data_IF_102907164357
#
_entry.id   IF_102907164357
#
_cell.length_a   1.000
_cell.length_b   1.000
_cell.length_c   1.000
_cell.angle_alpha   90.00
_cell.angle_beta   90.00
_cell.angle_gamma   90.00
#
_symmetry.space_group_name_H-M   'P 1'
#
loop_
_entity.id
_entity.type
_entity.pdbx_description
1 polymer ?
#
# COMPACT_ATOMS: atom_id res chain seq x y z
N UNK A 1 -34.24 6.14 4.78
CA UNK A 1 -33.85 7.50 4.72
C UNK A 1 -32.75 7.55 4.47
N UNK A 2 -32.28 8.53 3.80
CA UNK A 2 -30.59 8.97 2.99
C UNK A 2 -30.42 10.60 3.49
N UNK A 3 -29.35 10.78 4.52
CA UNK A 3 -28.62 11.86 4.60
C UNK A 3 -28.70 12.83 3.82
N UNK A 4 -28.69 14.04 4.65
CA UNK A 4 -28.65 15.30 3.57
C UNK A 4 -27.68 15.42 2.28
N UNK A 5 -26.41 14.85 2.95
CA UNK A 5 -25.25 14.74 2.08
C UNK A 5 -25.31 14.20 1.07
N UNK A 6 -26.15 13.24 0.58
CA UNK A 6 -26.49 11.98 -0.09
C UNK A 6 -27.44 12.58 -1.00
N UNK A 7 -28.77 13.02 -0.62
CA UNK A 7 -29.95 14.05 -1.06
C UNK A 7 -29.09 15.18 -2.11
N UNK A 8 -28.01 16.19 -1.56
CA UNK A 8 -27.65 17.30 -2.09
C UNK A 8 -26.96 16.74 -3.39
N UNK A 9 -25.84 15.65 -2.82
CA UNK A 9 -25.46 15.55 -3.98
C UNK A 9 -25.72 14.26 -5.44
N UNK A 10 -27.10 13.59 -5.25
CA UNK A 10 -28.13 12.85 -6.15
C UNK A 10 -29.10 13.67 -6.93
N UNK A 11 -29.43 14.60 -6.03
CA UNK A 11 -30.33 15.63 -6.92
C UNK A 11 -29.99 17.00 -7.30
N UNK A 12 -28.80 17.66 -6.69
CA UNK A 12 -28.74 19.00 -7.25
C UNK A 12 -27.07 19.07 -7.49
N UNK A 13 -26.47 17.43 -7.37
CA UNK A 13 -24.80 17.51 -7.81
C UNK A 13 -24.24 18.48 -6.78
N UNK A 14 -24.44 18.49 -5.81
CA UNK A 14 -24.01 19.55 -4.77
C UNK A 14 -23.02 18.78 -3.56
N UNK A 15 -22.16 19.04 -3.63
CA UNK A 15 -21.26 18.35 -2.79
C UNK A 15 -20.03 19.47 -2.09
N UNK A 16 -20.03 19.23 -0.62
CA UNK A 16 -18.81 20.23 -0.01
C UNK A 16 -17.38 20.52 -0.64
N UNK A 17 -17.26 21.52 -0.62
CA UNK A 17 -15.50 21.39 -1.27
C UNK A 17 -14.45 20.42 -0.31
N UNK A 18 -14.76 20.33 0.41
CA UNK A 18 -13.79 19.48 1.72
C UNK A 18 -14.48 17.94 1.06
N UNK A 19 -15.12 17.58 0.84
CA UNK A 19 -15.39 16.48 0.22
C UNK A 19 -14.91 16.11 -0.98
N UNK A 20 -14.74 17.02 -2.18
CA UNK A 20 -14.31 16.76 -3.00
C UNK A 20 -12.25 15.97 -3.07
N UNK A 21 -12.83 15.56 -3.93
CA UNK A 21 -11.75 14.53 -4.33
C UNK A 21 -10.25 15.63 -4.36
N UNK A 22 -8.82 15.36 -3.88
CA UNK A 22 -7.45 16.21 -4.02
C UNK A 22 -8.19 17.57 -3.15
N UNK A 23 -9.04 17.92 -2.80
CA UNK A 23 -9.24 19.05 -1.60
C UNK A 23 -8.54 19.32 -0.40
N UNK A 24 -7.75 20.17 -0.24
CA UNK A 24 -7.23 20.53 1.03
C UNK A 24 -7.07 21.54 1.25
N UNK A 25 -7.51 22.13 2.64
CA UNK A 25 -7.30 23.64 3.06
C UNK A 25 -5.50 23.62 3.43
N UNK A 26 -4.92 22.94 3.70
CA UNK A 26 -2.98 22.53 4.01
C UNK A 26 -2.50 22.53 2.38
N UNK A 27 -1.75 23.61 2.09
CA UNK A 27 -0.93 23.93 1.28
C UNK A 27 -0.12 22.50 0.93
N UNK A 28 0.19 21.89 2.30
CA UNK A 28 1.27 20.89 1.81
C UNK A 28 0.51 19.29 1.25
N UNK A 29 -0.67 19.50 1.27
CA UNK A 29 -1.43 17.75 0.84
C UNK A 29 -2.69 18.52 -0.28
N UNK A 30 -1.90 18.83 -1.12
CA UNK A 30 -2.44 18.88 -2.51
C UNK A 30 -1.98 18.11 -3.66
N UNK A 31 -2.55 17.83 -4.78
CA UNK A 31 -2.87 16.42 -5.54
C UNK A 31 -1.24 16.72 -6.52
N UNK A 32 -0.99 17.71 -6.81
CA UNK A 32 0.30 17.91 -7.46
C UNK A 32 1.15 17.53 -6.50
N UNK A 33 1.20 18.35 -5.29
CA UNK A 33 2.45 18.28 -4.26
C UNK A 33 2.29 16.82 -4.17
N UNK A 34 1.41 16.26 -3.54
CA UNK A 34 1.50 14.33 -3.48
C UNK A 34 2.58 13.80 -5.05
N UNK A 35 2.17 14.09 -6.26
CA UNK A 35 2.92 13.67 -7.70
C UNK A 35 4.39 14.31 -7.25
N UNK A 36 4.87 15.25 -6.87
CA UNK A 36 5.94 15.52 -6.50
C UNK A 36 6.90 15.12 -5.53
N UNK A 37 6.31 14.47 -4.72
CA UNK A 37 6.53 13.65 -3.17
C UNK A 37 6.91 11.83 -4.06
N UNK A 38 6.46 11.94 -4.90
CA UNK A 38 6.44 10.70 -5.54
C UNK A 38 6.99 10.13 -6.84
N UNK A 39 7.44 11.88 -7.35
CA UNK A 39 8.44 11.59 -8.63
C UNK A 39 9.78 11.51 -8.69
N UNK A 40 10.44 11.06 -7.21
CA UNK A 40 12.05 10.53 -7.04
C UNK A 40 11.89 9.08 -7.17
N UNK A 41 11.05 8.43 -6.58
CA UNK A 41 10.92 7.04 -6.52
C UNK A 41 10.57 6.62 -7.68
N UNK A 42 10.70 7.22 -9.07
CA UNK A 42 10.51 6.44 -10.18
C UNK A 42 11.96 6.00 -10.88
N UNK A 43 12.90 7.42 -10.25
CA UNK A 43 13.93 7.64 -10.63
C UNK A 43 15.14 7.55 -10.09
N UNK A 44 14.81 7.18 -8.95
CA UNK A 44 15.92 6.89 -7.57
C UNK A 44 16.12 5.59 -7.90
N UNK A 45 17.63 5.22 -7.69
CA UNK A 45 17.54 3.59 -7.53
C UNK A 45 16.94 3.33 -5.52
N UNK A 46 15.70 2.81 -5.54
CA UNK A 46 15.20 2.61 -4.31
C UNK A 46 14.85 1.17 -4.58
N UNK A 47 14.11 1.06 -3.17
CA UNK A 47 13.41 -0.77 -2.69
C UNK A 47 12.17 0.33 -2.29
N UNK A 48 10.93 -0.72 -2.90
CA UNK A 48 9.14 -0.08 -2.67
C UNK A 48 8.72 -1.03 -1.96
N UNK A 49 8.37 -0.49 -0.68
CA UNK A 49 7.30 -1.59 0.08
C UNK A 49 6.00 -0.94 -0.07
N UNK A 50 5.30 -1.96 -1.05
CA UNK A 50 3.79 -1.71 -1.36
C UNK A 50 2.74 -2.04 -0.20
N UNK A 51 2.34 -1.56 0.58
CA UNK A 51 1.26 -1.76 1.73
C UNK A 51 0.02 -1.91 0.85
N UNK A 52 -1.37 -3.09 1.21
CA UNK A 52 -2.15 -3.48 0.49
C UNK A 52 -3.23 -3.85 1.69
N UNK A 53 -4.27 -3.94 1.68
CA UNK A 53 -5.17 -4.08 2.55
C UNK A 53 -6.05 -5.86 1.76
N UNK A 54 -5.93 -6.77 2.67
CA UNK A 54 -6.27 -8.13 2.37
C UNK A 54 -8.20 -8.19 1.73
N UNK A 55 -8.91 -7.30 2.48
CA UNK A 55 -10.12 -7.48 2.82
C UNK A 55 -10.65 -6.58 2.05
N UNK A 56 -9.99 -5.28 0.99
CA UNK A 56 -10.20 -4.11 0.43
C UNK A 56 -8.65 -4.48 -0.58
N UNK A 57 -8.61 -5.35 -1.13
CA UNK A 57 -7.51 -5.44 -2.05
C UNK A 57 -7.93 -4.68 -3.12
N UNK A 58 -8.61 -4.89 -3.97
CA UNK A 58 -8.72 -4.03 -4.94
C UNK A 58 -8.79 -2.41 -4.99
N UNK A 59 -9.48 -1.89 -3.82
CA UNK A 59 -9.54 -0.52 -3.20
C UNK A 59 -7.88 0.37 -2.62
N UNK A 60 -7.29 -1.52 -2.64
CA UNK A 60 -6.17 -0.89 -1.87
C UNK A 60 -4.94 -0.58 -3.06
N UNK A 61 -5.25 -0.77 -4.11
CA UNK A 61 -4.32 -0.84 -5.82
C UNK A 61 -4.30 0.16 -6.20
N UNK A 62 -2.90 0.58 -6.40
CA UNK A 62 -2.42 1.81 -7.27
C UNK A 62 -2.64 1.06 -8.25
N UNK A 63 -3.51 2.13 -9.34
CA UNK A 63 -3.85 1.36 -10.75
C UNK A 63 -2.81 2.08 -11.74
N UNK A 64 -1.85 3.15 -11.19
CA UNK A 64 -0.81 3.74 -11.53
C UNK A 64 0.41 2.91 -11.07
N UNK A 65 0.55 2.48 -10.16
CA UNK A 65 1.48 1.94 -9.37
C UNK A 65 3.29 2.02 -10.30
N UNK A 66 3.13 1.04 -11.36
CA UNK A 66 4.18 1.27 -12.57
C UNK A 66 4.63 2.67 -12.77
N UNK A 67 4.01 3.34 -13.22
CA UNK A 67 4.38 5.06 -13.47
C UNK A 67 4.95 5.32 -12.23
N UNK A 68 4.59 5.21 -11.14
CA UNK A 68 5.33 5.68 -9.35
C UNK A 68 6.18 4.82 -9.05
N UNK A 69 6.27 3.76 -9.68
CA UNK A 69 7.76 2.78 -9.32
C UNK A 69 8.86 2.87 -10.22
N UNK A 70 8.60 2.47 -11.78
CA UNK A 70 9.73 2.78 -12.59
C UNK A 70 10.10 0.73 -12.51
N UNK A 71 11.69 1.10 -13.17
CA UNK A 71 12.14 -0.21 -12.52
C UNK A 71 12.48 -0.63 -11.61
N UNK A 72 12.01 -0.14 -10.36
CA UNK A 72 12.07 -0.39 -8.87
C UNK A 72 11.60 -1.57 -8.31
N UNK A 73 12.12 -2.67 -7.85
CA UNK A 73 11.63 -3.78 -7.16
C UNK A 73 10.47 -3.70 -6.25
N UNK A 74 9.51 -4.04 -6.67
CA UNK A 74 8.24 -4.04 -5.83
C UNK A 74 8.00 -5.25 -4.98
N UNK A 75 8.04 -4.88 -3.47
CA UNK A 75 8.00 -6.45 -2.48
C UNK A 75 6.46 -5.85 -2.04
N UNK A 76 5.33 -6.76 -2.02
CA UNK A 76 3.89 -6.47 -2.11
C UNK A 76 3.94 -6.96 -0.73
N UNK A 77 3.61 -6.29 0.60
CA UNK A 77 2.98 -6.51 1.81
C UNK A 77 1.43 -6.62 1.86
N UNK A 78 0.58 -7.38 1.70
CA UNK A 78 -0.82 -7.57 2.03
C UNK A 78 -0.96 -7.52 3.21
N UNK A 79 -1.59 -6.76 4.11
CA UNK A 79 -2.33 -6.53 5.37
C UNK A 79 -3.17 -7.29 5.95
N UNK A 80 -3.64 -7.29 7.45
CA UNK A 80 -4.44 -7.66 8.31
C UNK A 80 -4.95 -9.24 7.54
N UNK A 81 -3.77 -10.27 8.12
CA UNK A 81 -4.07 -11.48 7.69
C UNK A 81 -4.57 -12.21 9.16
N UNK A 82 -4.46 -11.46 10.05
CA UNK A 82 -5.02 -11.80 11.14
C UNK A 82 -6.86 -11.85 11.48
N UNK A 83 -7.12 -11.38 10.00
CA UNK A 83 -8.78 -11.40 10.12
C UNK A 83 -9.05 -12.29 9.25
N UNK A 84 -7.80 -13.15 8.61
CA UNK A 84 -8.56 -14.82 7.86
C UNK A 84 -8.83 -15.42 9.02
N UNK A 85 -9.98 -16.85 8.92
CA UNK A 85 -10.16 -17.86 8.84
C UNK A 85 -8.75 -18.40 9.26
N UNK A 86 -8.41 -19.40 10.65
CA UNK A 86 -7.30 -20.17 10.44
C UNK A 86 -7.02 -21.02 9.60
N UNK A 87 -7.94 -21.62 9.16
CA UNK A 87 -8.04 -23.14 7.97
C UNK A 87 -7.71 -22.17 6.88
N UNK A 88 -7.56 -21.19 6.34
CA UNK A 88 -7.41 -21.07 5.37
C UNK A 88 -5.49 -21.03 4.55
N UNK A 89 -5.51 -21.72 3.39
CA UNK A 89 -4.62 -22.12 3.08
C UNK A 89 -3.35 -20.45 2.64
N UNK A 90 -2.49 -19.96 3.24
CA UNK A 90 -2.25 -19.03 3.05
C UNK A 90 -1.52 -19.06 1.62
N UNK A 91 -1.07 -20.24 0.83
CA UNK A 91 -0.65 -20.26 -0.35
C UNK A 91 -1.93 -20.00 -1.46
N UNK A 92 -2.60 -20.52 -1.30
CA UNK A 92 -4.22 -19.99 -1.84
C UNK A 92 -3.99 -18.85 -2.07
N UNK A 93 -4.15 -17.98 -0.79
CA UNK A 93 -4.18 -16.33 -0.72
C UNK A 93 -3.07 -15.86 -1.68
N UNK A 94 -1.98 -16.20 -1.36
CA UNK A 94 -0.69 -15.41 -2.05
C UNK A 94 -0.78 -15.81 -4.06
N UNK A 95 -1.83 -16.86 -4.26
CA UNK A 95 -1.98 -17.48 -5.89
C UNK A 95 -3.22 -16.47 -6.03
N UNK A 96 -4.11 -15.69 -5.46
CA UNK A 96 -4.92 -15.00 -5.86
C UNK A 96 -4.43 -14.04 -5.50
N UNK A 97 -3.57 -13.40 -4.98
CA UNK A 97 -2.82 -12.16 -4.98
C UNK A 97 -2.32 -11.81 -6.25
N UNK A 98 -1.38 -12.89 -6.71
CA UNK A 98 -0.07 -13.06 -7.38
C UNK A 98 -1.51 -12.63 -8.71
N UNK A 99 -2.20 -13.69 -9.18
CA UNK A 99 -2.82 -13.75 -10.08
C UNK A 99 -3.97 -12.03 -10.32
N UNK A 100 -4.35 -11.69 -9.43
CA UNK A 100 -4.80 -10.01 -9.46
C UNK A 100 -3.97 -9.02 -9.81
N UNK A 101 -2.77 -9.16 -9.12
CA UNK A 101 -1.64 -8.24 -9.71
C UNK A 101 -1.41 -8.64 -11.23
N UNK A 102 -1.28 -9.69 -11.88
CA UNK A 102 -1.22 -9.75 -12.95
C UNK A 102 -2.05 -9.42 -13.99
N UNK A 103 -3.42 -9.85 -13.25
CA UNK A 103 -4.38 -8.97 -13.81
C UNK A 103 -4.93 -7.40 -14.05
N UNK A 104 -4.26 -6.81 -13.52
CA UNK A 104 -4.01 -5.44 -13.34
C UNK A 104 -2.43 -4.69 -14.09
N UNK A 105 -2.20 -5.80 -14.07
CA UNK A 105 -1.15 -5.24 -15.22
C UNK A 105 0.95 -4.93 -14.78
N UNK A 106 0.56 -5.04 -13.82
CA UNK A 106 1.97 -4.94 -12.85
C UNK A 106 2.62 -6.02 -12.50
N UNK A 107 1.68 -7.00 -12.54
CA UNK A 107 2.17 -8.85 -11.89
C UNK A 107 3.16 -8.66 -10.95
N UNK A 108 2.98 -8.77 -9.84
CA UNK A 108 4.21 -9.05 -8.70
C UNK A 108 4.85 -10.69 -8.37
N UNK A 109 5.74 -10.91 -8.52
CA UNK A 109 6.14 -12.38 -8.13
C UNK A 109 5.95 -12.70 -7.13
N UNK A 110 5.10 -14.38 -7.28
CA UNK A 110 4.76 -14.83 -5.61
C UNK A 110 6.02 -14.51 -4.64
N UNK A 111 7.20 -14.71 -4.79
CA UNK A 111 7.76 -14.75 -4.13
C UNK A 111 8.34 -13.42 -3.29
N UNK A 112 7.75 -11.78 -4.08
CA UNK A 112 7.88 -10.78 -3.34
C UNK A 112 6.67 -10.74 -2.80
N UNK A 113 5.73 -11.83 -2.58
CA UNK A 113 4.71 -11.30 -1.99
C UNK A 113 4.38 -11.98 -0.67
N UNK A 114 3.92 -11.00 0.31
CA UNK A 114 4.50 -11.25 1.90
C UNK A 114 3.01 -11.19 2.34
N UNK A 115 2.15 -12.37 3.24
CA UNK A 115 0.80 -12.00 4.31
C UNK A 115 1.46 -11.44 5.73
N UNK A 116 0.92 -10.41 5.86
CA UNK A 116 1.30 -9.85 6.81
C UNK A 116 -0.06 -9.19 8.06
N UNK A 117 0.70 -9.65 9.21
CA UNK A 117 -0.80 -8.72 10.43
C UNK A 117 0.64 -7.38 11.00
N UNK A 118 0.51 -6.54 10.66
CA UNK A 118 1.09 -5.15 11.25
C UNK A 118 0.48 -4.76 12.60
N UNK A 119 -0.07 -5.31 13.05
CA UNK A 119 -1.19 -4.94 14.12
C UNK A 119 -0.35 -6.21 15.23
N UNK A 120 -0.08 -7.14 14.83
CA UNK A 120 0.02 -8.42 15.59
C UNK A 120 1.69 -8.42 15.10
N UNK A 121 2.52 -8.15 14.44
CA UNK A 121 4.27 -8.46 14.14
C UNK A 121 4.21 -9.85 13.04
N UNK A 122 2.72 -10.51 12.66
CA UNK A 122 3.29 -11.82 12.02
C UNK A 122 3.16 -11.36 11.14
N UNK A 123 4.52 -12.37 10.01
CA UNK A 123 5.28 -11.78 8.93
C UNK A 123 5.82 -10.62 8.77
N UNK A 124 5.96 -9.70 9.17
CA UNK A 124 6.52 -8.44 9.51
C UNK A 124 7.98 -8.04 9.18
N UNK A 125 8.67 -9.03 10.08
CA UNK A 125 9.97 -9.16 10.18
C UNK A 125 10.77 -10.10 8.87
N UNK A 126 9.42 -10.89 8.30
CA UNK A 126 10.32 -11.19 6.86
C UNK A 126 9.88 -10.25 5.88
N UNK A 127 9.11 -9.24 5.84
CA UNK A 127 9.33 -8.09 5.16
C UNK A 127 10.07 -7.14 5.12
N UNK A 128 10.67 -7.23 6.44
CA UNK A 128 12.01 -5.67 7.09
C UNK A 128 13.01 -6.75 6.59
N UNK A 129 13.57 -8.50 6.60
CA UNK A 129 14.35 -8.78 6.23
C UNK A 129 14.61 -8.96 4.57
N UNK A 130 13.79 -9.27 3.92
CA UNK A 130 13.30 -9.38 2.28
C UNK A 130 13.89 -7.55 2.17
N UNK A 131 13.43 -6.42 2.44
CA UNK A 131 13.37 -5.14 1.95
C UNK A 131 14.84 -4.73 2.26
N UNK A 132 15.35 -5.07 3.65
CA UNK A 132 17.06 -4.60 3.97
C UNK A 132 17.93 -5.18 2.79
N UNK A 133 17.93 -6.74 2.47
CA UNK A 133 18.20 -7.50 1.65
C UNK A 133 18.25 -6.87 -0.03
N UNK A 134 17.22 -6.38 -0.30
CA UNK A 134 17.05 -5.84 -1.82
C UNK A 134 17.58 -4.63 -1.39
N UNK A 135 17.48 -3.67 -0.38
CA UNK A 135 18.33 -1.96 0.02
C UNK A 135 20.17 -2.52 -0.41
N UNK A 136 20.79 -3.40 0.29
CA UNK A 136 21.97 -3.93 0.76
C UNK A 136 22.63 -4.04 -1.17
N UNK A 137 21.73 -5.27 -1.76
CA UNK A 137 22.04 -5.84 -3.08
C UNK A 137 22.07 -4.51 -4.17
N UNK A 138 20.98 -3.48 -3.84
CA UNK A 138 21.12 -2.53 -4.74
C UNK A 138 22.32 -1.33 -4.41
N UNK A 139 23.24 -1.53 -3.56
CA UNK A 139 24.04 -0.12 -3.18
C UNK A 139 23.36 0.62 -1.60
N UNK A 140 22.98 -0.28 -0.59
CA UNK A 140 22.28 0.19 0.31
C UNK A 140 21.38 1.39 -0.19
N UNK A 141 20.44 1.30 -0.94
CA UNK A 141 19.23 2.01 -1.49
C UNK A 141 18.35 2.23 -0.94
N UNK A 142 17.45 3.55 -0.79
CA UNK A 142 16.55 3.78 -0.11
C UNK A 142 15.62 2.66 -0.16
N UNK A 143 14.63 2.80 0.91
CA UNK A 143 13.57 2.42 1.18
C UNK A 143 12.41 3.33 1.07
N UNK A 144 11.02 3.04 0.24
CA UNK A 144 9.78 3.97 0.08
C UNK A 144 8.75 2.85 0.59
N UNK A 145 8.40 3.01 1.81
CA UNK A 145 7.13 2.18 1.97
C UNK A 145 5.98 3.27 1.55
N UNK A 146 4.96 2.55 0.66
CA UNK A 146 3.72 3.17 0.04
C UNK A 146 2.33 2.67 -0.24
N UNK A 147 1.01 2.65 -0.06
CA UNK A 147 -0.23 2.55 -0.20
C UNK A 147 -0.96 3.42 0.43
N UNK A 148 -2.35 3.13 -0.41
CA UNK A 148 -3.56 3.70 -0.07
C UNK A 148 -3.71 3.98 1.61
N UNK A 149 -4.88 4.76 1.69
CA UNK A 149 -5.63 5.19 2.92
C UNK A 149 -5.64 3.92 3.69
N UNK A 150 -5.79 3.61 5.50
CA UNK A 150 -6.01 2.50 5.76
C UNK A 150 -5.39 1.11 5.59
N UNK A 151 -4.48 1.46 4.91
CA UNK A 151 -4.18 -0.53 4.72
C UNK A 151 -2.98 -1.17 6.02
N UNK A 152 -2.71 0.09 6.77
CA UNK A 152 -2.11 0.08 8.12
C UNK A 152 -0.69 0.40 7.72
N UNK A 153 -0.23 1.36 7.25
CA UNK A 153 1.26 2.29 6.74
C UNK A 153 1.66 2.93 8.19
N UNK A 154 0.61 3.56 8.86
CA UNK A 154 1.50 4.03 9.71
C UNK A 154 1.57 2.73 11.26
N UNK A 155 1.01 1.88 11.19
CA UNK A 155 1.13 0.76 12.24
C UNK A 155 2.08 -0.40 11.78
N UNK A 156 2.43 0.02 10.12
CA UNK A 156 3.55 -0.77 9.99
C UNK A 156 5.25 -0.05 10.38
N UNK A 157 4.84 1.35 9.90
CA UNK A 157 6.25 2.57 10.40
C UNK A 157 6.25 2.27 12.29
N UNK A 158 5.32 2.06 12.62
CA UNK A 158 5.62 2.08 14.38
C UNK A 158 6.03 0.89 14.78
N UNK A 159 5.74 -0.30 14.08
CA UNK A 159 6.37 -1.57 14.34
C UNK A 159 7.56 -1.51 13.72
N UNK A 160 8.50 -0.91 12.91
CA UNK A 160 9.88 -0.29 12.81
C UNK A 160 10.12 0.17 13.64
N UNK A 161 9.55 1.00 13.75
CA UNK A 161 10.36 2.24 15.10
C UNK A 161 10.59 1.76 16.27
N UNK A 162 9.96 0.84 16.57
CA UNK A 162 9.48 0.26 18.13
C UNK A 162 10.33 -0.93 17.96
N UNK A 163 10.97 -0.97 17.30
CA UNK A 163 12.50 -2.02 16.95
C UNK A 163 12.11 -3.68 16.91
N UNK A 164 10.46 -3.99 16.78
CA UNK A 164 10.03 -5.28 16.45
C UNK A 164 10.07 -6.15 17.84
N UNK A 165 9.02 -6.45 18.05
CA UNK A 165 8.68 -7.27 19.81
C UNK A 165 10.18 -7.79 19.72
N UNK A 166 10.86 -7.52 21.07
CA UNK A 166 11.60 -8.04 22.13
C UNK A 166 11.39 -9.56 21.97
#
# INVERSE_FOLDING_TARGET
VICQRCYKLMHYGQVDNELRPGWSDNAFLTPKRFQDLLSPIRTERCVVVYLTDLFDFSGSLLWNLNRIVGDNPVMLAVNKVDLLPKDLSRDRVITWIHNETKRLGFGIPRKHISLVSCKTGAGVDRVVRDMRYFARERGNADIYVIGSANVGKSTFINYLLQGGRE
#
